data_IF_758967646480
#
_entry.id   IF_758967646480
#
_cell.length_a   1.000
_cell.length_b   1.000
_cell.length_c   1.000
_cell.angle_alpha   90.00
_cell.angle_beta   90.00
_cell.angle_gamma   90.00
#
_symmetry.space_group_name_H-M   'P 1'
#
loop_
_entity.id
_entity.type
_entity.pdbx_description
1 polymer ?
#
# COMPACT_ATOMS: atom_id res chain seq x y z
N UNK A 1 -19.61 1.20 14.78
CA UNK A 1 -18.20 1.98 14.86
C UNK A 1 -18.22 2.63 13.27
N UNK A 2 -18.33 3.63 12.84
CA UNK A 2 -17.98 3.74 11.45
C UNK A 2 -16.21 3.27 10.63
N UNK A 3 -16.80 3.43 9.34
CA UNK A 3 -15.40 2.98 8.62
C UNK A 3 -14.28 3.57 8.89
N UNK A 4 -14.40 5.05 9.27
CA UNK A 4 -12.85 5.44 9.34
C UNK A 4 -12.57 5.59 10.66
N UNK A 5 -13.66 5.20 11.74
CA UNK A 5 -12.91 4.92 13.22
C UNK A 5 -12.50 3.27 13.49
N UNK A 6 -12.76 2.69 12.65
CA UNK A 6 -12.35 0.95 12.71
C UNK A 6 -11.13 1.53 11.72
N UNK A 7 -10.92 1.42 10.76
CA UNK A 7 -9.58 2.34 9.96
C UNK A 7 -8.83 2.13 10.75
N UNK A 8 -9.04 4.06 11.37
CA UNK A 8 -8.02 4.26 12.42
C UNK A 8 -7.54 3.41 13.26
N UNK A 9 -8.50 2.79 13.97
CA UNK A 9 -7.74 1.49 15.01
C UNK A 9 -6.84 0.72 14.62
N UNK A 10 -7.30 0.09 13.23
CA UNK A 10 -6.16 -1.12 12.56
C UNK A 10 -4.93 -0.27 12.70
N UNK A 11 -4.98 0.70 11.41
CA UNK A 11 -3.94 1.76 11.29
C UNK A 11 -2.87 1.96 12.44
N UNK A 12 -3.16 2.33 13.57
CA UNK A 12 -2.28 2.67 14.93
C UNK A 12 -2.25 1.62 15.46
N UNK A 13 -2.90 -0.30 14.64
CA UNK A 13 -2.92 -1.48 15.71
C UNK A 13 -0.97 -1.31 15.17
N UNK A 14 -1.41 -1.60 13.68
CA UNK A 14 0.02 -2.07 12.59
C UNK A 14 1.11 -0.91 12.98
N UNK A 15 0.70 0.38 12.35
CA UNK A 15 2.07 1.62 12.97
C UNK A 15 2.77 1.22 13.97
N UNK A 16 1.41 0.91 15.14
CA UNK A 16 2.63 0.69 16.50
C UNK A 16 3.46 -1.00 16.57
N UNK A 17 2.70 -1.65 15.72
CA UNK A 17 3.58 -2.88 15.80
C UNK A 17 4.36 -3.05 14.70
N UNK A 18 4.49 -2.32 13.33
CA UNK A 18 5.78 -1.86 12.94
C UNK A 18 6.97 -1.24 13.38
N UNK A 19 6.72 -0.62 13.83
CA UNK A 19 7.34 0.46 14.84
C UNK A 19 7.84 0.41 16.12
N UNK A 20 7.50 -1.45 16.60
CA UNK A 20 8.64 -1.87 17.46
C UNK A 20 9.47 -2.72 16.67
N UNK A 21 9.53 -3.11 15.57
CA UNK A 21 9.93 -3.59 14.61
C UNK A 21 10.83 -2.67 13.81
N UNK A 22 10.97 -1.49 14.17
CA UNK A 22 12.13 -0.03 13.70
C UNK A 22 12.80 -0.27 14.69
N UNK A 23 12.22 -0.17 16.33
CA UNK A 23 12.89 0.43 16.79
C UNK A 23 13.84 -0.96 17.26
N UNK A 24 13.61 -2.06 17.11
CA UNK A 24 14.28 -3.56 17.35
C UNK A 24 15.81 -3.59 15.87
N UNK A 25 15.27 -3.02 15.19
CA UNK A 25 16.43 -3.11 14.20
C UNK A 25 17.64 -2.13 13.93
N UNK A 26 17.25 -1.16 14.64
CA UNK A 26 18.59 -0.23 15.35
C UNK A 26 18.56 0.30 13.85
N UNK A 27 20.37 -0.11 13.48
CA UNK A 27 21.37 0.80 12.11
C UNK A 27 21.01 -0.42 11.07
N UNK A 28 20.29 -1.50 11.24
CA UNK A 28 20.17 -2.25 9.84
C UNK A 28 18.61 -2.12 9.11
N UNK A 29 17.77 -0.94 9.74
CA UNK A 29 16.59 -0.34 8.70
C UNK A 29 17.15 0.77 7.84
N UNK A 30 17.15 1.12 7.09
CA UNK A 30 17.68 2.21 6.09
C UNK A 30 16.14 2.90 5.48
N UNK A 31 15.16 1.89 5.92
CA UNK A 31 13.84 2.70 5.34
C UNK A 31 13.49 4.35 5.94
N UNK A 32 13.17 5.26 5.52
CA UNK A 32 12.54 6.92 5.86
C UNK A 32 11.33 6.91 4.85
N UNK A 33 10.73 8.09 5.16
CA UNK A 33 10.24 9.08 3.81
C UNK A 33 11.25 9.81 3.21
N UNK A 34 11.02 9.40 1.67
CA UNK A 34 12.04 9.26 0.72
C UNK A 34 13.13 8.08 -0.02
N UNK A 35 13.03 6.91 0.67
CA UNK A 35 13.48 5.73 0.51
C UNK A 35 11.74 5.10 -0.34
N UNK A 36 12.38 5.39 -1.59
CA UNK A 36 11.40 4.76 -2.71
C UNK A 36 11.74 3.88 -3.68
N UNK A 37 12.44 2.68 -3.01
CA UNK A 37 12.43 1.67 -4.24
C UNK A 37 11.71 0.29 -4.14
N UNK A 38 10.46 0.34 -3.12
CA UNK A 38 9.36 0.20 -2.99
C UNK A 38 8.01 0.61 -3.39
N UNK A 39 8.43 1.69 -3.72
CA UNK A 39 7.29 2.73 -4.74
C UNK A 39 7.17 2.03 -6.35
N UNK A 40 7.87 1.21 -6.86
CA UNK A 40 7.96 0.58 -8.09
C UNK A 40 7.43 -0.77 -8.42
N UNK A 41 6.74 -0.69 -9.23
CA UNK A 41 6.06 -2.18 -9.72
C UNK A 41 4.30 -2.16 -8.83
N UNK A 42 3.47 -1.76 -9.06
CA UNK A 42 2.07 -1.78 -8.52
C UNK A 42 1.94 -3.31 -8.16
N UNK A 43 1.28 -3.27 -7.21
CA UNK A 43 1.24 -4.52 -6.09
C UNK A 43 -0.31 -4.09 -5.93
N UNK A 44 -0.85 -5.71 -5.33
CA UNK A 44 -2.29 -5.20 -4.97
C UNK A 44 -2.77 -5.09 -3.39
N UNK A 45 -3.68 -4.02 -3.40
CA UNK A 45 -4.19 -3.65 -2.19
C UNK A 45 -5.88 -3.98 -2.29
N UNK A 46 -6.46 -3.93 -0.82
CA UNK A 46 -7.88 -4.51 -0.09
C UNK A 46 -8.30 -3.08 -0.70
N UNK A 47 -9.86 -3.18 -0.85
CA UNK A 47 -10.67 -2.54 -1.08
C UNK A 47 -10.68 -1.31 0.14
N UNK A 48 -10.12 -1.40 1.69
CA UNK A 48 -9.76 -1.13 2.76
C UNK A 48 -9.17 0.31 2.17
N UNK A 49 -8.19 -0.25 1.32
CA UNK A 49 -6.78 0.47 1.43
C UNK A 49 -7.28 1.48 0.30
N UNK A 50 -8.05 0.65 -0.82
CA UNK A 50 -8.46 1.76 -1.75
C UNK A 50 -9.11 2.82 -1.15
N UNK A 51 -10.17 2.56 -0.42
CA UNK A 51 -10.95 3.56 0.57
C UNK A 51 -10.24 4.95 1.01
N UNK A 52 -9.13 3.71 1.97
CA UNK A 52 -8.22 5.21 2.57
C UNK A 52 -7.53 5.80 1.78
N UNK A 53 -6.92 5.71 1.03
CA UNK A 53 -5.85 6.29 -0.01
C UNK A 53 -6.99 7.40 -0.89
N UNK A 54 -8.59 7.09 -0.87
CA UNK A 54 -9.33 7.84 -1.45
C UNK A 54 -10.11 8.94 -0.15
N UNK A 55 -9.59 8.75 1.12
CA UNK A 55 -10.04 9.26 2.23
C UNK A 55 -9.16 10.30 2.20
N UNK A 56 -8.16 10.28 2.07
CA UNK A 56 -6.18 10.58 1.98
C UNK A 56 -6.37 12.19 1.22
N UNK A 57 -6.80 11.52 0.30
CA UNK A 57 -7.04 12.79 -1.08
C UNK A 57 -7.99 13.62 -0.63
N UNK A 58 -9.21 13.11 -0.30
CA UNK A 58 -10.10 14.19 0.26
C UNK A 58 -9.69 15.24 0.79
N UNK A 59 -9.06 14.63 2.07
CA UNK A 59 -8.41 15.68 3.39
C UNK A 59 -7.33 16.04 2.85
N UNK A 60 -6.42 15.81 2.30
CA UNK A 60 -5.13 17.18 1.59
C UNK A 60 -5.47 17.79 0.82
N UNK A 61 -6.44 17.36 -0.29
CA UNK A 61 -7.14 18.66 -1.28
C UNK A 61 -7.56 19.64 -0.33
N UNK A 62 -7.30 19.70 0.48
CA UNK A 62 -8.16 21.09 1.62
C UNK A 62 -7.01 21.87 1.51
N UNK A 63 -6.03 21.57 1.40
CA UNK A 63 -4.70 22.55 1.89
C UNK A 63 -3.71 22.16 0.90
N UNK A 64 -3.30 21.42 -0.39
CA UNK A 64 -2.91 20.36 -1.10
C UNK A 64 -3.20 20.34 -2.26
N UNK A 65 -4.15 21.19 -2.63
CA UNK A 65 -4.80 20.89 -3.70
C UNK A 65 -3.71 20.59 -4.85
N UNK A 66 -2.75 21.71 -5.24
CA UNK A 66 -1.44 21.03 -6.33
C UNK A 66 -1.23 19.84 -6.78
N UNK A 67 -0.61 19.39 -5.46
CA UNK A 67 -0.27 18.24 -5.01
C UNK A 67 -0.80 17.02 -5.55
N UNK A 68 -2.77 16.74 -5.11
CA UNK A 68 -3.68 16.38 -5.33
C UNK A 68 -3.69 16.01 -6.66
N UNK A 69 -3.69 17.51 -7.27
CA UNK A 69 -3.87 17.30 -8.43
C UNK A 69 -3.12 16.63 -9.34
N UNK A 70 -1.54 17.14 -9.03
CA UNK A 70 -0.52 16.21 -9.78
C UNK A 70 -0.50 14.91 -9.21
N UNK A 71 -0.99 14.08 -8.40
CA UNK A 71 -1.21 12.69 -8.01
C UNK A 71 -2.26 12.13 -8.97
N UNK A 72 -3.84 12.72 -8.87
CA UNK A 72 -4.49 11.76 -9.74
C UNK A 72 -4.25 12.45 -11.40
N UNK A 73 -3.59 12.90 -12.07
CA UNK A 73 -2.76 13.29 -13.41
C UNK A 73 -1.97 12.13 -13.24
N UNK A 74 -0.82 12.08 -12.49
CA UNK A 74 0.53 10.24 -12.52
C UNK A 74 -1.42 9.44 -12.89
N UNK A 75 -1.72 9.50 -12.30
CA UNK A 75 -3.06 8.17 -11.35
C UNK A 75 -3.69 7.90 -12.83
N UNK A 76 -4.05 8.92 -13.26
CA UNK A 76 -4.26 8.62 -14.93
C UNK A 76 -3.88 8.12 -16.06
N UNK A 77 -2.53 8.69 -15.83
CA UNK A 77 -1.52 8.39 -16.52
C UNK A 77 -1.29 6.67 -16.64
N UNK A 78 -0.74 6.46 -15.48
CA UNK A 78 -0.71 4.90 -14.95
C UNK A 78 -2.22 4.25 -15.32
N UNK A 79 -2.82 4.28 -14.82
CA UNK A 79 -3.92 3.77 -15.32
C UNK A 79 -4.76 3.93 -17.32
N UNK A 80 -4.20 4.92 -17.43
CA UNK A 80 -3.98 4.26 -19.44
C UNK A 80 -3.23 3.76 -20.05
N UNK A 81 -2.75 3.21 -19.62
CA UNK A 81 -1.36 2.56 -19.80
C UNK A 81 -1.96 1.04 -19.31
N UNK A 82 -2.10 0.71 -17.98
CA UNK A 82 -2.16 -0.30 -17.66
C UNK A 82 -3.88 -0.88 -17.72
N UNK A 83 -4.79 0.05 -18.06
CA UNK A 83 -6.02 -0.98 -17.93
C UNK A 83 -6.53 -1.94 -19.18
N UNK A 84 -5.23 -1.58 -20.36
CA UNK A 84 -5.40 -3.07 -21.29
C UNK A 84 -4.91 -4.11 -20.95
N UNK A 85 -4.52 -4.37 -19.31
CA UNK A 85 -4.22 -5.56 -19.07
C UNK A 85 -5.81 -6.29 -18.25
N UNK A 86 -6.27 -5.49 -17.88
CA UNK A 86 -7.41 -5.91 -17.14
C UNK A 86 -8.72 -6.54 -18.34
N UNK A 87 -9.48 -7.16 -18.09
CA UNK A 87 -11.18 -7.41 -18.86
C UNK A 87 -11.73 -6.02 -18.77
N UNK A 88 -12.41 -5.93 -20.02
CA UNK A 88 -13.30 -5.28 -20.40
C UNK A 88 -14.31 -4.80 -19.10
N UNK A 89 -15.15 -5.55 -18.31
CA UNK A 89 -15.94 -5.01 -17.38
C UNK A 89 -15.33 -5.20 -15.88
N UNK A 90 -14.15 -5.25 -15.62
CA UNK A 90 -13.24 -5.56 -14.68
C UNK A 90 -12.16 -4.78 -14.61
N UNK A 91 -12.26 -3.52 -15.03
CA UNK A 91 -10.95 -3.20 -15.04
C UNK A 91 -10.28 -2.22 -14.06
N UNK A 92 -9.01 -2.68 -13.75
CA UNK A 92 -8.08 -2.35 -12.27
C UNK A 92 -8.62 -2.99 -11.25
N UNK A 93 -10.04 -4.49 -11.62
CA UNK A 93 -9.60 -5.49 -10.56
C UNK A 93 -9.19 -6.94 -10.83
N UNK A 94 -8.45 -6.99 -10.24
CA UNK A 94 -7.65 -8.77 -9.78
C UNK A 94 -8.12 -9.77 -9.75
N UNK A 95 -8.35 -11.08 -10.83
CA UNK A 95 -9.05 -12.33 -11.19
C UNK A 95 -8.93 -13.16 -10.19
N UNK A 96 -7.25 -13.68 -9.68
CA UNK A 96 -6.46 -14.22 -8.99
C UNK A 96 -5.23 -13.56 -8.55
N UNK A 97 -4.49 -14.49 -7.67
CA UNK A 97 -2.96 -14.14 -7.18
C UNK A 97 -2.28 -14.49 -8.86
N UNK A 98 -2.55 -14.88 -9.86
CA UNK A 98 -1.43 -14.80 -10.95
C UNK A 98 -1.70 -14.25 -11.75
N UNK A 99 -2.80 -13.30 -11.59
CA UNK A 99 -2.95 -12.00 -12.43
C UNK A 99 -2.61 -10.88 -11.71
N UNK A 100 -2.77 -10.95 -10.71
CA UNK A 100 -1.62 -10.11 -9.54
C UNK A 100 -0.39 -9.93 -9.72
N UNK A 101 0.00 -11.45 -9.94
CA UNK A 101 1.43 -11.82 -10.06
C UNK A 101 1.95 -11.23 -11.56
N UNK A 102 1.34 -11.35 -12.88
CA UNK A 102 1.75 -11.19 -13.83
C UNK A 102 1.91 -9.59 -14.03
N UNK A 103 0.63 -8.66 -13.56
CA UNK A 103 0.65 -7.47 -13.58
C UNK A 103 2.04 -6.63 -13.27
N UNK A 104 2.50 -7.55 -11.82
CA UNK A 104 3.19 -6.71 -11.28
C UNK A 104 4.48 -7.20 -12.08
N UNK A 105 4.73 -8.23 -12.68
CA UNK A 105 6.00 -8.24 -13.50
C UNK A 105 6.20 -7.31 -14.43
N UNK A 106 4.81 -7.47 -15.42
CA UNK A 106 4.60 -6.73 -16.84
C UNK A 106 4.76 -5.29 -16.19
N UNK A 107 4.75 -4.58 -15.26
CA UNK A 107 4.78 -3.05 -14.52
C UNK A 107 5.78 -2.56 -13.78
N UNK A 108 6.77 -3.68 -13.55
CA UNK A 108 7.28 -3.81 -12.46
C UNK A 108 8.22 -2.24 -12.26
N UNK A 109 8.60 -1.77 -13.60
CA UNK A 109 9.36 -0.36 -13.62
C UNK A 109 8.53 0.92 -13.06
N UNK A 110 6.90 0.98 -13.30
CA UNK A 110 6.28 1.84 -13.13
C UNK A 110 6.18 2.05 -12.07
N UNK A 111 6.28 3.97 -11.57
CA UNK A 111 6.15 4.32 -10.64
C UNK A 111 4.78 4.38 -9.69
N UNK A 112 4.96 4.49 -8.70
CA UNK A 112 3.09 4.73 -7.83
C UNK A 112 2.94 6.23 -7.79
N UNK A 113 1.96 6.46 -8.47
CA UNK A 113 1.53 8.28 -8.75
C UNK A 113 1.69 8.70 -7.67
N UNK A 114 1.79 8.13 -6.24
CA UNK A 114 1.43 9.14 -5.28
C UNK A 114 3.16 9.44 -4.51
N UNK A 115 4.16 9.18 -5.80
CA UNK A 115 5.72 9.13 -5.38
C UNK A 115 5.59 10.33 -6.16
N UNK A 116 6.40 11.66 -5.25
CA UNK A 116 7.19 12.71 -5.68
C UNK A 116 8.34 12.16 -6.99
N UNK A 117 8.59 12.66 -8.39
CA UNK A 117 9.40 12.32 -8.81
C UNK A 117 11.04 12.92 -8.11
N UNK A 118 10.70 14.76 -8.03
CA UNK A 118 11.92 15.00 -7.63
C UNK A 118 12.31 14.49 -6.17
N UNK A 119 11.68 13.94 -5.14
CA UNK A 119 11.85 14.22 -3.67
C UNK A 119 11.60 12.92 -3.55
N UNK A 120 10.78 12.06 -4.20
CA UNK A 120 11.07 10.65 -3.96
C UNK A 120 10.03 10.19 -2.78
N UNK A 121 9.64 11.28 -1.99
CA UNK A 121 8.43 11.79 -1.01
C UNK A 121 7.10 11.08 -1.63
N UNK A 122 6.45 10.16 -0.84
CA UNK A 122 5.04 9.81 -0.84
C UNK A 122 4.12 11.03 -0.37
N UNK A 123 3.32 11.31 -1.40
CA UNK A 123 1.94 12.51 -0.63
C UNK A 123 1.30 11.51 0.24
N UNK A 124 1.12 10.67 -0.17
CA UNK A 124 -0.06 10.13 1.03
C UNK A 124 0.80 9.18 1.66
N UNK A 125 1.84 9.22 2.87
CA UNK A 125 2.69 8.57 3.52
C UNK A 125 1.65 8.46 5.12
N UNK A 126 0.95 8.91 5.48
CA UNK A 126 0.37 8.94 6.37
C UNK A 126 -1.00 7.89 6.36
N UNK A 127 -1.40 7.88 4.30
CA UNK A 127 -3.02 7.21 4.22
C UNK A 127 -2.47 6.11 3.90
N UNK A 128 -1.08 5.63 3.80
CA UNK A 128 -0.48 4.45 2.84
C UNK A 128 -1.54 3.25 3.10
N UNK A 129 -1.23 2.69 2.17
CA UNK A 129 -1.60 0.65 2.91
C UNK A 129 -0.79 -0.07 3.25
N UNK A 130 -1.74 -0.73 3.92
CA UNK A 130 -1.32 -2.00 4.95
C UNK A 130 -0.12 -2.26 4.31
N UNK A 131 -0.16 -2.83 3.11
CA UNK A 131 1.29 -3.41 2.40
C UNK A 131 2.26 -2.88 2.81
N UNK A 132 2.13 -1.17 2.25
CA UNK A 132 3.33 -0.06 2.17
C UNK A 132 3.70 0.19 3.86
N UNK A 133 2.69 0.22 5.13
CA UNK A 133 3.22 -0.16 6.34
C UNK A 133 4.27 -0.81 6.93
N UNK A 134 4.01 -2.78 5.92
CA UNK A 134 4.66 -3.67 6.60
C UNK A 134 6.00 -3.67 5.72
N UNK A 135 5.76 -3.16 4.88
CA UNK A 135 7.19 -2.91 3.85
C UNK A 135 8.81 -2.40 4.46
N UNK A 136 9.99 -3.43 4.71
CA UNK A 136 11.16 -2.89 5.57
C UNK A 136 11.45 -3.85 6.61
N UNK A 137 10.77 -4.07 7.48
CA UNK A 137 11.37 -4.51 8.57
C UNK A 137 11.04 -6.35 8.48
N UNK A 138 11.32 -6.87 8.94
CA UNK A 138 11.48 -8.55 9.02
C UNK A 138 9.80 -8.65 10.14
N UNK A 139 8.76 -9.17 9.63
CA UNK A 139 7.71 -9.76 10.27
C UNK A 139 7.17 -11.12 9.89
N UNK A 140 6.23 -11.54 10.74
CA UNK A 140 5.44 -12.50 10.43
C UNK A 140 3.80 -11.98 10.36
N UNK A 141 2.87 -12.46 9.36
CA UNK A 141 2.09 -12.25 9.04
C UNK A 141 1.29 -13.73 8.52
N UNK A 142 0.28 -13.69 9.51
CA UNK A 142 -0.91 -15.19 9.23
C UNK A 142 -0.27 -15.88 9.41
N UNK A 143 1.03 -16.25 10.37
CA UNK A 143 1.47 -17.50 10.81
C UNK A 143 2.77 -17.62 9.82
N UNK A 144 3.38 -17.02 9.03
CA UNK A 144 4.04 -16.74 7.55
C UNK A 144 5.33 -15.69 8.06
N UNK A 145 6.31 -15.76 7.87
CA UNK A 145 7.67 -14.95 8.15
C UNK A 145 8.07 -14.55 6.57
N UNK A 146 7.94 -13.18 6.53
CA UNK A 146 8.25 -12.67 4.98
C UNK A 146 10.04 -12.01 5.81
N UNK A 147 10.70 -11.72 4.93
CA UNK A 147 12.06 -11.42 4.41
C UNK A 147 11.68 -9.73 4.71
N UNK A 148 13.11 -8.88 5.27
CA UNK A 148 13.16 -7.50 5.09
C UNK A 148 13.21 -7.09 4.01
N UNK A 149 13.09 -6.00 3.36
CA UNK A 149 13.50 -4.86 2.75
C UNK A 149 14.75 -5.33 2.22
N UNK A 150 15.20 -6.20 0.81
CA UNK A 150 16.82 -5.82 0.30
C UNK A 150 17.77 -5.02 0.57
N UNK A 151 17.51 -3.99 1.32
CA UNK A 151 18.24 -2.56 1.39
C UNK A 151 18.34 -2.65 3.18
N UNK A 152 17.54 -3.34 3.68
CA UNK A 152 17.24 -3.45 5.00
C UNK A 152 18.31 -4.51 5.60
N UNK A 153 18.98 -4.88 6.88
CA UNK A 153 19.30 -6.17 7.38
C UNK A 153 20.67 -6.53 6.80
N UNK A 154 21.59 -5.69 5.70
CA UNK A 154 22.44 -5.97 4.89
C UNK A 154 23.62 -6.29 5.89
N UNK A 155 24.03 -7.30 5.70
CA UNK A 155 25.27 -8.05 7.23
C UNK A 155 24.97 -8.27 8.20
N UNK A 156 23.59 -8.56 8.67
CA UNK A 156 22.44 -9.05 10.22
C UNK A 156 23.21 -10.31 9.96
N UNK A 157 23.03 -10.92 11.14
CA UNK A 157 23.14 -12.02 11.37
C UNK A 157 21.55 -12.82 11.39
N UNK A 158 21.17 -13.82 11.41
CA UNK A 158 19.85 -14.72 11.55
C UNK A 158 19.23 -14.31 13.00
N UNK A 159 20.55 -14.32 14.35
CA UNK A 159 19.87 -13.91 15.07
C UNK A 159 19.21 -12.50 15.50
N UNK A 160 20.16 -11.22 15.02
CA UNK A 160 19.51 -9.98 14.59
C UNK A 160 18.32 -9.53 13.88
N UNK A 161 18.21 -10.58 12.74
CA UNK A 161 16.82 -10.25 12.08
C UNK A 161 15.99 -10.95 12.70
N UNK A 162 16.29 -11.70 13.63
CA UNK A 162 14.68 -12.58 14.10
C UNK A 162 14.52 -11.63 15.86
N UNK A 163 15.26 -11.33 16.08
CA UNK A 163 15.12 -10.38 17.37
C UNK A 163 14.40 -9.17 16.92
N UNK A 164 14.75 -8.65 15.39
CA UNK A 164 13.61 -7.80 15.23
C UNK A 164 12.17 -7.85 14.47
N UNK A 165 12.13 -9.62 14.27
CA UNK A 165 10.78 -9.84 13.65
C UNK A 165 9.63 -9.82 14.50
N UNK A 166 8.90 -8.90 14.13
CA UNK A 166 7.19 -8.78 14.74
C UNK A 166 6.17 -9.82 14.36
N UNK A 167 5.36 -9.91 14.52
CA UNK A 167 4.17 -10.50 14.53
C UNK A 167 3.02 -9.72 14.69
N UNK A 168 2.39 -9.63 13.60
CA UNK A 168 1.27 -9.00 12.84
C UNK A 168 0.11 -9.69 12.57
N UNK A 169 -0.93 -9.20 13.35
CA UNK A 169 -2.44 -10.37 13.45
C UNK A 169 -3.41 -9.24 13.50
N UNK A 170 -3.92 -8.91 12.54
CA UNK A 170 -4.83 -8.08 11.74
C UNK A 170 -5.78 -8.18 11.24
N UNK A 171 -5.92 -9.61 10.44
CA UNK A 171 -6.16 -10.51 9.45
C UNK A 171 -7.98 -10.30 9.46
N UNK A 172 -8.71 -10.76 10.88
CA UNK A 172 -9.65 -11.05 10.27
C UNK A 172 -9.97 -9.11 10.70
N UNK A 173 -9.90 -8.20 11.28
CA UNK A 173 -9.93 -7.18 11.13
C UNK A 173 -10.06 -6.33 10.40
N UNK A 174 -8.91 -6.68 9.62
CA UNK A 174 -8.60 -5.97 7.82
C UNK A 174 -9.84 -6.86 7.30
N UNK A 175 -10.13 -7.66 7.18
CA UNK A 175 -10.87 -8.55 6.52
C UNK A 175 -12.69 -7.98 6.97
N UNK A 176 -12.91 -7.96 8.11
CA UNK A 176 -14.12 -7.89 8.65
C UNK A 176 -14.56 -5.64 7.62
N UNK A 177 -13.20 -4.74 7.67
CA UNK A 177 -13.22 -3.26 7.42
C UNK A 177 -13.59 -3.33 5.88
N UNK A 178 -12.76 -4.63 5.45
CA UNK A 178 -12.22 -4.65 4.26
C UNK A 178 -14.18 -4.88 3.25
N UNK A 179 -14.64 -6.50 4.02
CA UNK A 179 -15.95 -6.33 3.38
C UNK A 179 -16.88 -5.17 3.69
N UNK A 180 -17.14 -4.01 5.23
CA UNK A 180 -17.59 -3.04 5.27
C UNK A 180 -17.22 -2.21 4.02
N UNK A 181 -16.20 -1.63 3.59
CA UNK A 181 -15.70 -0.69 2.55
C UNK A 181 -16.05 -1.04 0.76
N UNK A 182 -16.33 -2.49 0.98
CA UNK A 182 -17.28 -3.24 -0.55
C UNK A 182 -18.44 -2.81 -0.26
N UNK A 183 -19.00 -2.85 1.16
CA UNK A 183 -20.28 -2.59 0.83
C UNK A 183 -20.82 -1.04 0.87
N UNK A 184 -19.60 -0.41 1.47
CA UNK A 184 -20.11 0.90 1.52
C UNK A 184 -19.74 1.34 -0.31
N UNK A 185 -18.60 1.13 -1.05
CA UNK A 185 -18.26 1.28 -2.64
C UNK A 185 -19.07 1.00 -3.78
N UNK A 186 -19.44 -0.30 -3.21
CA UNK A 186 -19.65 -1.36 -4.42
C UNK A 186 -18.48 -1.70 -5.35
N UNK A 187 -17.22 -2.03 -4.97
CA UNK A 187 -16.40 -2.33 -5.35
C UNK A 187 -15.89 -3.17 -4.16
N UNK A 188 -15.57 -4.80 -5.10
CA UNK A 188 -15.00 -5.93 -4.54
C UNK A 188 -13.60 -6.54 -5.15
N UNK A 189 -12.47 -7.09 -4.71
CA UNK A 189 -11.80 -7.59 -5.30
C UNK A 189 -10.32 -6.82 -4.60
N UNK A 190 -9.44 -7.10 -5.63
CA UNK A 190 -8.22 -6.68 -5.18
C UNK A 190 -7.77 -5.58 -6.20
N UNK A 191 -7.30 -4.11 -5.56
CA UNK A 191 -6.96 -3.16 -7.05
C UNK A 191 -5.52 -3.26 -6.10
N UNK A 192 -4.91 -1.44 -7.35
CA UNK A 192 -3.54 -1.23 -6.81
C UNK A 192 -4.01 0.28 -6.44
N UNK A 193 -3.03 0.79 -6.53
CA UNK A 193 -2.74 2.27 -5.78
C UNK A 193 -3.25 3.42 -7.13
N UNK A 194 -2.48 3.08 -8.55
CA UNK A 194 -3.10 3.97 -9.33
C UNK A 194 -4.26 4.14 -10.00
N UNK A 195 -5.34 2.75 -9.92
CA UNK A 195 -6.84 2.46 -9.55
C UNK A 195 -7.52 3.27 -8.45
N UNK A 196 -6.56 2.89 -7.77
CA UNK A 196 -7.77 3.68 -6.40
C UNK A 196 -7.73 5.36 -6.47
N UNK A 197 -6.17 5.37 -6.75
CA UNK A 197 -6.16 6.94 -6.62
C UNK A 197 -7.08 8.06 -8.04
N UNK A 198 -7.06 7.11 -8.93
CA UNK A 198 -7.83 7.64 -9.88
C UNK A 198 -9.19 7.44 -10.13
N UNK A 199 -9.74 6.88 -9.02
CA UNK A 199 -11.58 6.64 -8.74
C UNK A 199 -11.93 5.62 -9.16
N UNK A 200 -11.51 4.60 -9.96
CA UNK A 200 -11.74 3.67 -11.00
C UNK A 200 -12.41 4.29 -12.06
N UNK A 201 -11.95 4.16 -13.03
CA UNK A 201 -13.25 4.83 -14.44
C UNK A 201 -14.07 4.26 -14.12
N UNK A 202 -15.03 5.02 -14.29
CA UNK A 202 -16.35 4.64 -15.35
C UNK A 202 -15.92 4.85 -16.89
N UNK A 203 -15.68 3.76 -17.12
CA UNK A 203 -15.89 3.89 -18.70
C UNK A 203 -16.93 2.69 -19.17
#
# INVERSE_FOLDING_TARGET
>A
MSLAVGDGRLIAIVDAVTGRAVGASGHHLVCQPGCSPCCFGPFAITQLDAWRLQEGLRELGKWKSAQVAAVRQRAGEAVSEQAVWFPHDRVGIFLDETDESGFHSRFSGAPCPALDPETGSCLLYSWRPIVCRTHGPPLSLSGQSYPPCPLCFRGATTAELEKARVQLNVDASEEALTRTAERKTGRHGMTTVAFAIAGFSDR
#
